data_IF_454853190424
#
_entry.id   IF_454853190424
#
_cell.length_a   1.000
_cell.length_b   1.000
_cell.length_c   1.000
_cell.angle_alpha   90.00
_cell.angle_beta   90.00
_cell.angle_gamma   90.00
#
_symmetry.space_group_name_H-M   'P 1'
#
loop_
_entity.id
_entity.type
_entity.pdbx_description
1 polymer ?
#
# COMPACT_ATOMS: atom_id res chain seq x y z
N UNK A 1 -58.76 -46.27 32.75
CA UNK A 1 -58.85 -45.38 31.18
C UNK A 1 -58.68 -43.73 31.56
N UNK A 2 -59.39 -43.44 33.08
CA UNK A 2 -59.45 -41.93 32.76
C UNK A 2 -57.79 -41.35 33.13
N UNK A 3 -57.07 -42.04 34.32
CA UNK A 3 -56.03 -41.54 34.60
C UNK A 3 -55.11 -41.82 33.66
N UNK A 4 -55.42 -42.28 33.14
CA UNK A 4 -54.20 -42.54 31.66
C UNK A 4 -54.33 -41.76 31.04
N UNK A 5 -55.88 -41.37 30.64
CA UNK A 5 -55.55 -40.13 29.20
C UNK A 5 -55.34 -38.42 30.65
N UNK A 6 -55.52 -38.55 31.45
CA UNK A 6 -55.49 -37.26 32.46
C UNK A 6 -53.42 -37.32 32.37
N UNK A 7 -52.94 -38.44 32.22
CA UNK A 7 -51.36 -38.49 32.39
C UNK A 7 -50.73 -38.26 30.70
N UNK A 8 -51.62 -38.26 29.96
CA UNK A 8 -51.37 -38.00 28.89
C UNK A 8 -51.61 -36.37 28.44
N UNK A 9 -52.60 -36.08 28.79
CA UNK A 9 -52.85 -34.38 28.75
C UNK A 9 -51.77 -33.98 29.54
N UNK A 10 -51.36 -34.07 30.97
CA UNK A 10 -50.39 -33.34 31.69
C UNK A 10 -48.94 -33.46 30.53
N UNK A 11 -48.57 -34.44 30.18
CA UNK A 11 -47.30 -35.50 29.42
C UNK A 11 -47.31 -34.57 28.16
N UNK A 12 -48.64 -34.01 27.50
CA UNK A 12 -49.10 -33.06 26.18
C UNK A 12 -48.85 -31.38 26.49
N UNK A 13 -49.19 -31.04 27.44
CA UNK A 13 -49.36 -30.03 28.07
C UNK A 13 -48.07 -29.24 28.30
N UNK A 14 -47.18 -30.06 29.14
CA UNK A 14 -45.67 -30.13 29.53
C UNK A 14 -44.66 -30.20 28.05
N UNK A 15 -45.01 -30.62 27.38
CA UNK A 15 -44.04 -31.20 25.67
C UNK A 15 -44.41 -29.93 25.06
N UNK A 16 -45.78 -29.00 25.01
CA UNK A 16 -46.50 -27.98 24.12
C UNK A 16 -45.79 -26.38 25.07
N UNK A 17 -45.96 -26.56 26.12
CA UNK A 17 -44.62 -25.79 26.87
C UNK A 17 -43.30 -25.67 26.55
N UNK A 18 -43.25 -26.71 26.92
CA UNK A 18 -41.24 -26.56 26.00
C UNK A 18 -41.13 -26.01 24.85
N UNK A 19 -41.37 -26.63 24.09
CA UNK A 19 -41.68 -26.32 22.69
C UNK A 19 -42.02 -24.43 22.88
N UNK A 20 -42.86 -24.33 23.20
CA UNK A 20 -43.42 -23.17 23.11
C UNK A 20 -41.91 -22.06 23.94
N UNK A 21 -41.38 -22.16 24.58
CA UNK A 21 -40.37 -21.54 25.03
C UNK A 21 -39.26 -21.91 24.37
N UNK A 22 -39.09 -22.72 23.88
CA UNK A 22 -38.01 -22.98 22.57
C UNK A 22 -38.03 -22.31 21.31
N UNK A 23 -39.42 -22.00 21.09
CA UNK A 23 -39.22 -21.39 19.81
C UNK A 23 -39.38 -19.27 20.33
N UNK A 24 -40.12 -19.21 21.31
CA UNK A 24 -39.36 -17.74 22.04
C UNK A 24 -37.81 -17.66 22.09
N UNK A 25 -37.51 -18.56 22.88
CA UNK A 25 -35.56 -18.50 22.98
C UNK A 25 -34.72 -18.21 21.19
N UNK A 26 -35.70 -19.14 20.52
CA UNK A 26 -34.91 -18.48 19.06
C UNK A 26 -35.61 -17.44 18.20
N UNK A 27 -36.55 -16.95 18.84
CA UNK A 27 -37.35 -15.53 18.08
C UNK A 27 -36.24 -14.78 18.87
N UNK A 28 -36.03 -14.53 20.33
CA UNK A 28 -35.18 -13.57 20.83
C UNK A 28 -33.58 -13.72 20.37
N UNK A 29 -33.03 -15.08 19.87
CA UNK A 29 -31.57 -14.99 19.22
C UNK A 29 -31.79 -14.14 17.63
N UNK A 30 -32.97 -14.80 16.85
CA UNK A 30 -33.11 -14.39 15.76
C UNK A 30 -33.39 -12.37 15.87
N UNK A 31 -33.91 -12.02 16.59
CA UNK A 31 -33.88 -10.39 17.32
C UNK A 31 -32.70 -9.78 17.03
N UNK A 32 -31.59 -10.42 18.05
CA UNK A 32 -30.55 -10.00 18.74
C UNK A 32 -29.36 -9.94 17.23
N UNK A 33 -30.07 -11.24 16.53
CA UNK A 33 -28.71 -10.93 15.40
C UNK A 33 -28.95 -10.31 14.44
N UNK A 34 -30.02 -9.87 14.27
CA UNK A 34 -30.85 -9.15 13.07
C UNK A 34 -30.13 -7.38 13.51
N UNK A 35 -30.62 -6.84 15.02
CA UNK A 35 -29.84 -6.20 15.72
C UNK A 35 -28.49 -6.12 15.23
N UNK A 36 -27.65 -7.32 15.38
CA UNK A 36 -26.74 -6.98 15.53
C UNK A 36 -26.16 -6.79 14.23
N UNK A 37 -26.42 -7.34 12.88
CA UNK A 37 -26.09 -7.39 11.93
C UNK A 37 -26.53 -5.32 11.39
N UNK A 38 -27.53 -4.92 11.69
CA UNK A 38 -28.08 -3.96 11.22
C UNK A 38 -26.70 -2.57 11.87
N UNK A 39 -26.64 -3.17 13.18
CA UNK A 39 -25.32 -2.31 13.86
C UNK A 39 -24.29 -2.24 12.82
N UNK A 40 -23.68 -3.52 11.98
CA UNK A 40 -22.25 -3.40 11.82
C UNK A 40 -22.75 -2.80 10.05
N UNK A 41 -23.89 -3.18 9.38
CA UNK A 41 -24.27 -2.38 8.74
C UNK A 41 -24.43 -1.29 8.80
N UNK A 42 -24.58 -0.48 9.62
CA UNK A 42 -24.42 1.00 10.03
C UNK A 42 -22.84 1.82 9.74
N UNK A 43 -21.99 0.50 10.66
CA UNK A 43 -20.75 1.28 10.87
C UNK A 43 -19.81 1.13 10.02
N UNK A 44 -20.23 -0.61 8.75
CA UNK A 44 -19.36 -0.85 7.81
C UNK A 44 -19.73 0.52 6.61
N UNK A 45 -21.21 1.10 6.42
CA UNK A 45 -21.70 1.67 5.35
C UNK A 45 -20.68 3.31 5.65
N UNK A 46 -20.68 3.48 6.78
CA UNK A 46 -19.87 5.02 7.26
C UNK A 46 -18.32 4.80 7.14
N UNK A 47 -17.89 3.20 7.47
CA UNK A 47 -16.44 3.42 7.53
C UNK A 47 -15.87 3.49 6.29
N UNK A 48 -16.64 2.39 5.44
CA UNK A 48 -16.35 1.97 3.49
C UNK A 48 -15.69 3.08 2.79
N UNK A 49 -16.64 4.53 2.70
CA UNK A 49 -16.19 5.39 1.68
C UNK A 49 -15.35 6.01 2.33
N UNK A 50 -14.73 6.31 3.82
CA UNK A 50 -13.68 6.61 4.31
C UNK A 50 -12.32 5.73 3.87
N UNK A 51 -12.17 4.72 4.08
CA UNK A 51 -11.02 3.86 3.74
C UNK A 51 -11.15 3.88 2.17
N UNK A 52 -11.85 3.70 0.93
CA UNK A 52 -11.73 3.78 -0.18
C UNK A 52 -11.48 4.88 -0.71
N UNK A 53 -11.99 6.17 -0.27
CA UNK A 53 -11.51 7.82 -0.36
C UNK A 53 -10.08 7.93 -0.11
N UNK A 54 -9.49 7.29 1.30
CA UNK A 54 -8.00 6.83 1.21
C UNK A 54 -7.58 6.47 0.96
N UNK A 55 -7.68 5.33 0.30
CA UNK A 55 -6.97 4.39 -0.39
C UNK A 55 -6.73 5.19 -2.03
N UNK A 56 -7.81 5.99 -2.31
CA UNK A 56 -8.13 6.51 -4.14
C UNK A 56 -7.04 7.40 -3.88
N UNK A 57 -6.74 8.15 -2.83
CA UNK A 57 -5.69 9.61 -2.62
C UNK A 57 -4.50 8.53 -2.21
N UNK A 58 -4.15 8.13 -1.72
CA UNK A 58 -2.76 7.19 -1.65
C UNK A 58 -1.83 7.11 -3.31
N UNK A 59 -3.03 6.12 -3.80
CA UNK A 59 -2.94 5.86 -4.93
C UNK A 59 -2.49 6.61 -5.96
N UNK A 60 -3.27 7.86 -6.17
CA UNK A 60 -2.78 8.91 -6.91
C UNK A 60 -1.51 9.21 -6.19
N UNK A 61 -1.35 9.54 -5.27
CA UNK A 61 -0.44 10.40 -4.39
C UNK A 61 1.60 9.81 -5.00
N UNK A 62 0.83 8.35 -4.89
CA UNK A 62 2.05 6.72 -5.29
C UNK A 62 2.61 7.32 -6.86
N UNK A 63 1.31 7.49 -7.30
CA UNK A 63 1.34 7.59 -8.92
C UNK A 63 2.06 8.78 -9.21
N UNK A 64 1.92 9.71 -8.92
CA UNK A 64 2.22 11.89 -9.09
C UNK A 64 4.13 11.57 -8.44
N UNK A 65 4.00 10.77 -7.29
CA UNK A 65 5.59 10.47 -7.14
C UNK A 65 6.54 9.74 -7.73
N UNK A 66 5.67 8.78 -8.45
CA UNK A 66 6.50 7.74 -9.23
C UNK A 66 7.09 8.92 -10.45
N UNK A 67 6.23 9.33 -11.16
CA UNK A 67 6.01 10.11 -12.62
C UNK A 67 7.28 11.17 -12.25
N UNK A 68 7.16 11.66 -10.79
CA UNK A 68 8.03 13.22 -10.43
C UNK A 68 9.63 12.18 -10.62
N UNK A 69 9.75 11.36 -9.59
CA UNK A 69 10.81 10.52 -9.48
C UNK A 69 11.34 9.80 -10.74
N UNK A 70 11.03 9.47 -11.91
CA UNK A 70 11.21 9.41 -13.34
C UNK A 70 11.71 10.64 -13.97
N UNK A 71 10.66 11.78 -13.75
CA UNK A 71 11.44 13.24 -14.45
C UNK A 71 12.38 13.50 -13.82
N UNK A 72 12.72 13.39 -12.81
CA UNK A 72 14.00 13.89 -11.75
C UNK A 72 15.16 12.54 -12.39
N UNK A 73 15.12 11.29 -12.67
CA UNK A 73 16.16 10.15 -13.47
C UNK A 73 17.06 10.58 -14.49
N UNK A 74 15.40 11.21 -15.49
CA UNK A 74 15.87 11.50 -16.92
C UNK A 74 16.38 12.94 -16.58
N UNK A 75 16.68 13.66 -15.74
CA UNK A 75 16.96 14.99 -16.30
C UNK A 75 18.35 14.77 -15.33
N UNK A 76 18.78 13.81 -14.65
CA UNK A 76 19.93 13.69 -14.31
C UNK A 76 21.56 12.92 -14.60
N UNK A 77 19.97 11.96 -15.24
CA UNK A 77 20.96 11.55 -16.98
C UNK A 77 21.42 12.22 -18.05
N UNK A 78 20.34 12.90 -17.84
CA UNK A 78 20.92 14.17 -19.21
C UNK A 78 22.04 14.99 -18.61
N UNK A 79 21.99 15.35 -17.79
CA UNK A 79 23.21 15.87 -16.92
C UNK A 79 24.78 15.08 -16.72
N UNK A 80 24.47 13.68 -16.50
CA UNK A 80 25.74 13.12 -16.18
C UNK A 80 26.12 12.97 -18.07
N UNK A 81 25.08 12.77 -18.90
CA UNK A 81 25.85 12.51 -20.42
C UNK A 81 26.49 14.22 -20.72
N UNK A 82 26.02 15.34 -20.57
CA UNK A 82 26.72 16.48 -20.43
C UNK A 82 28.04 16.51 -20.23
N UNK A 83 27.91 16.09 -18.42
CA UNK A 83 29.34 16.29 -17.94
C UNK A 83 30.54 15.09 -18.39
N UNK A 84 29.96 14.02 -18.90
CA UNK A 84 30.19 12.95 -19.23
C UNK A 84 31.61 13.96 -20.87
N UNK A 85 30.58 14.03 -21.54
CA UNK A 85 30.86 15.17 -23.05
C UNK A 85 31.88 15.92 -22.67
N UNK A 86 31.76 16.88 -21.62
CA UNK A 86 32.62 17.69 -21.38
C UNK A 86 34.06 17.42 -20.68
N UNK A 87 33.94 15.79 -20.07
CA UNK A 87 35.35 15.61 -19.42
C UNK A 87 35.93 15.12 -20.68
N UNK A 88 35.47 14.42 -21.59
CA UNK A 88 36.05 13.88 -22.81
C UNK A 88 36.69 14.77 -23.31
N UNK A 89 36.22 16.26 -23.75
CA UNK A 89 36.75 17.08 -24.63
C UNK A 89 37.71 18.00 -23.88
N UNK A 90 37.62 18.19 -22.38
CA UNK A 90 38.50 18.86 -22.18
C UNK A 90 39.70 17.95 -21.75
N UNK A 91 39.85 16.49 -21.77
CA UNK A 91 40.85 15.63 -21.71
C UNK A 91 41.68 15.58 -22.95
N UNK A 92 40.94 15.29 -24.51
CA UNK A 92 41.09 15.56 -25.55
C UNK A 92 42.00 16.88 -25.78
N UNK A 93 41.40 17.69 -25.24
CA UNK A 93 42.26 18.82 -25.69
C UNK A 93 43.81 19.24 -24.78
N UNK A 94 43.32 18.65 -23.44
CA UNK A 94 44.96 18.39 -22.75
C UNK A 94 45.94 17.96 -23.25
N UNK A 95 45.26 16.51 -23.87
CA UNK A 95 46.70 15.78 -24.69
C UNK A 95 46.68 16.02 -25.98
N UNK A 96 45.95 16.30 -26.89
CA UNK A 96 46.09 17.70 -28.16
C UNK A 96 46.76 18.74 -28.49
N UNK A 97 46.94 19.45 -26.78
CA UNK A 97 47.66 20.67 -27.05
C UNK A 97 49.60 20.35 -26.21
N UNK A 98 49.87 19.13 -26.64
CA UNK A 98 51.26 18.41 -26.26
C UNK A 98 52.41 19.20 -24.50
N UNK A 99 51.15 19.82 -24.06
CA UNK A 99 51.87 20.30 -23.08
C UNK A 99 52.18 18.93 -21.88
N UNK A 100 53.07 19.28 -21.45
CA UNK A 100 53.96 18.08 -20.91
C UNK A 100 52.64 17.84 -19.18
N UNK A 101 51.73 17.40 -19.09
CA UNK A 101 50.66 17.32 -17.81
C UNK A 101 51.09 16.42 -17.09
N UNK A 102 51.67 15.20 -17.49
CA UNK A 102 52.74 14.13 -17.05
C UNK A 102 53.48 14.80 -15.66
N UNK A 103 54.39 15.84 -16.06
CA UNK A 103 55.48 15.90 -15.37
C UNK A 103 54.88 17.26 -14.42
N UNK A 104 53.88 18.04 -15.07
CA UNK A 104 53.24 19.02 -13.39
C UNK A 104 52.12 18.22 -12.55
N UNK A 105 52.42 18.38 -11.40
CA UNK A 105 51.81 17.29 -10.52
C UNK A 105 49.88 17.94 -10.29
N UNK A 106 50.24 19.04 -11.00
CA UNK A 106 48.38 19.20 -10.51
C UNK A 106 47.64 19.63 -12.23
N UNK A 107 48.32 19.71 -13.50
CA UNK A 107 47.69 19.06 -14.32
C UNK A 107 47.42 17.41 -14.23
N UNK A 108 48.66 16.48 -13.75
CA UNK A 108 48.21 15.31 -13.69
C UNK A 108 46.99 14.98 -12.87
N UNK A 109 46.97 16.15 -11.87
CA UNK A 109 45.64 15.47 -10.74
C UNK A 109 44.66 16.06 -11.79
N UNK A 110 44.46 16.83 -12.40
CA UNK A 110 43.13 16.94 -13.12
C UNK A 110 42.77 16.53 -14.23
N UNK A 111 43.57 15.61 -14.91
CA UNK A 111 43.43 14.33 -15.54
C UNK A 111 43.09 13.43 -15.08
N UNK A 112 43.51 13.29 -14.12
CA UNK A 112 42.70 11.22 -13.39
C UNK A 112 41.76 11.66 -12.68
N UNK A 113 41.29 12.90 -12.42
CA UNK A 113 39.92 13.60 -12.04
C UNK A 113 38.99 13.40 -13.01
N UNK A 114 39.14 13.60 -14.08
CA UNK A 114 38.32 13.58 -15.60
C UNK A 114 38.04 12.24 -15.63
N UNK A 115 39.14 11.18 -15.50
CA UNK A 115 38.52 10.31 -15.66
C UNK A 115 38.23 9.34 -14.93
N UNK A 116 37.82 9.97 -13.73
CA UNK A 116 36.82 9.33 -12.82
C UNK A 116 35.48 9.49 -13.25
N UNK A 117 34.71 8.51 -14.20
CA UNK A 117 33.41 8.61 -14.28
C UNK A 117 32.11 8.99 -13.49
N UNK A 118 31.10 9.86 -12.86
CA UNK A 118 30.30 9.72 -11.94
C UNK A 118 29.70 8.55 -12.63
N UNK A 119 29.93 7.53 -11.69
CA UNK A 119 28.83 5.96 -11.26
C UNK A 119 28.17 6.35 -10.22
N UNK A 120 26.78 6.10 -10.37
CA UNK A 120 25.88 6.25 -8.83
C UNK A 120 26.03 4.56 -8.74
N UNK A 121 26.61 4.48 -7.20
CA UNK A 121 26.70 2.86 -6.68
C UNK A 121 25.33 2.71 -5.97
#
# INVERSE_FOLDING_TARGET
LILETMKHIVLLSRTIADYQQQAHQKEQQLIDIKRKRLSLKKHGGQKLPYVHTMMKKEKIQASVNVIETEKMLEKLEKERQRTTIIQNVFQNVIIGSRVNWAEDPSLKAIVLQLEKNVYLQ
#
